data_IF_455832281480
#
_entry.id   IF_455832281480
#
_cell.length_a   1.000
_cell.length_b   1.000
_cell.length_c   1.000
_cell.angle_alpha   90.00
_cell.angle_beta   90.00
_cell.angle_gamma   90.00
#
_symmetry.space_group_name_H-M   'P 1'
#
loop_
_entity.id
_entity.type
_entity.pdbx_description
1 polymer ?
#
# COMPACT_ATOMS: atom_id res chain seq x y z
N UNK A 1 -4.08 28.07 0.26
CA UNK A 1 -3.79 28.20 1.40
C UNK A 1 -2.21 29.02 1.67
N UNK A 2 -2.79 30.24 2.21
CA UNK A 2 -1.57 31.52 2.61
C UNK A 2 -1.41 31.63 4.04
N UNK A 3 -1.00 31.60 4.64
CA UNK A 3 -0.46 32.04 6.36
C UNK A 3 -1.55 32.45 6.52
N UNK A 4 -2.79 32.18 7.84
CA UNK A 4 -3.49 33.30 8.14
C UNK A 4 -3.29 34.23 9.13
N UNK A 5 -2.14 34.17 9.81
CA UNK A 5 -1.44 35.45 10.53
C UNK A 5 0.52 35.63 10.40
N UNK A 6 0.85 36.50 10.10
CA UNK A 6 2.51 36.83 10.57
C UNK A 6 2.17 37.69 11.23
N UNK A 7 2.87 37.52 12.74
CA UNK A 7 3.30 38.77 13.45
C UNK A 7 4.70 38.84 13.24
N UNK A 8 4.85 40.39 13.27
CA UNK A 8 6.16 41.08 13.26
C UNK A 8 6.27 42.42 13.12
N UNK A 9 7.08 42.76 14.82
CA UNK A 9 7.00 44.15 14.51
C UNK A 9 6.07 45.35 14.17
N UNK A 10 4.68 45.47 14.61
CA UNK A 10 4.04 46.44 14.51
C UNK A 10 2.72 46.46 13.62
N UNK A 11 3.46 45.58 12.45
CA UNK A 11 2.27 45.42 11.12
C UNK A 11 1.37 44.23 11.52
N UNK A 12 0.10 43.96 11.35
CA UNK A 12 -1.05 43.72 11.02
C UNK A 12 -1.49 43.59 9.87
N UNK A 13 -0.86 42.48 8.96
CA UNK A 13 -1.72 41.99 7.64
C UNK A 13 -3.37 41.33 8.33
N UNK A 14 -4.34 42.10 8.33
CA UNK A 14 -5.50 41.52 8.13
C UNK A 14 -5.95 41.15 7.14
N UNK A 15 -5.90 39.77 6.83
CA UNK A 15 -7.02 39.88 5.13
C UNK A 15 -8.37 39.49 5.77
N UNK A 16 -9.39 39.64 5.13
CA UNK A 16 -11.04 39.26 5.06
C UNK A 16 -11.35 38.34 4.68
N UNK A 17 -10.81 36.80 4.73
CA UNK A 17 -11.18 35.62 4.48
C UNK A 17 -12.75 35.05 5.26
N UNK A 18 -12.99 34.53 4.58
CA UNK A 18 -14.28 33.27 5.18
C UNK A 18 -13.41 32.74 6.99
N UNK A 19 -14.24 32.36 7.24
CA UNK A 19 -13.37 31.61 8.59
C UNK A 19 -13.32 30.13 8.11
N UNK A 20 -12.74 29.22 8.27
CA UNK A 20 -12.63 28.00 7.69
C UNK A 20 -13.48 27.13 8.52
N UNK A 21 -14.52 26.42 7.83
CA UNK A 21 -15.26 25.63 8.78
C UNK A 21 -14.79 24.28 8.69
N UNK A 22 -14.86 23.65 9.68
CA UNK A 22 -14.87 21.74 9.47
C UNK A 22 -16.12 21.16 8.63
N UNK A 23 -15.46 20.33 8.03
CA UNK A 23 -16.21 19.59 7.18
C UNK A 23 -16.17 18.20 7.77
N UNK A 24 -17.71 18.36 8.14
CA UNK A 24 -18.20 17.24 9.12
C UNK A 24 -18.10 16.31 8.61
N UNK A 25 -18.63 16.16 6.94
CA UNK A 25 -19.21 15.21 6.05
C UNK A 25 -17.94 14.80 4.74
N UNK A 26 -16.75 14.64 5.06
CA UNK A 26 -16.02 14.94 3.86
C UNK A 26 -15.57 13.79 3.32
N UNK A 27 -16.19 13.37 1.81
CA UNK A 27 -16.23 12.46 1.06
C UNK A 27 -14.99 11.97 0.60
N UNK A 28 -14.53 10.68 1.28
CA UNK A 28 -13.45 10.31 0.66
C UNK A 28 -13.38 9.19 0.35
N UNK A 29 -12.88 9.18 -1.20
CA UNK A 29 -13.34 7.73 -2.28
C UNK A 29 -12.46 6.89 -2.24
N UNK A 30 -12.73 5.62 -1.80
CA UNK A 30 -11.52 5.10 -2.21
C UNK A 30 -11.68 3.57 -3.32
N UNK A 31 -11.05 2.62 -4.23
CA UNK A 31 -11.22 1.75 -5.16
C UNK A 31 -10.40 0.59 -4.46
N UNK A 32 -11.67 -0.76 -4.97
CA UNK A 32 -11.47 -1.76 -4.52
C UNK A 32 -11.35 -2.29 -5.67
N UNK A 33 -10.88 -3.29 -5.95
CA UNK A 33 -11.00 -4.37 -6.84
C UNK A 33 -10.50 -5.76 -6.43
N UNK A 34 -11.41 -7.20 -7.16
CA UNK A 34 -11.29 -8.41 -6.78
C UNK A 34 -11.06 -9.37 -7.92
N UNK A 35 -10.10 -10.26 -7.53
CA UNK A 35 -10.44 -11.84 -8.15
C UNK A 35 -10.62 -12.89 -7.32
N UNK A 36 -11.58 -13.29 -7.62
CA UNK A 36 -12.21 -14.76 -7.12
C UNK A 36 -11.21 -15.56 -7.04
N UNK A 37 -10.84 -16.61 -6.20
CA UNK A 37 -10.16 -17.91 -5.99
C UNK A 37 -11.23 -19.05 -7.01
N UNK A 38 -10.61 -20.39 -7.23
CA UNK A 38 -11.20 -21.40 -7.72
C UNK A 38 -12.36 -22.28 -6.95
N UNK A 39 -12.86 -21.63 -5.48
CA UNK A 39 -13.61 -22.35 -4.51
C UNK A 39 -14.72 -21.32 -4.00
N UNK A 40 -14.90 -19.82 -4.88
CA UNK A 40 -15.81 -19.22 -4.42
C UNK A 40 -15.38 -18.03 -3.21
N UNK A 41 -16.53 -17.18 -2.46
CA UNK A 41 -16.06 -16.43 -1.22
C UNK A 41 -15.71 -17.56 -0.15
N UNK A 42 -15.87 -18.40 -0.01
CA UNK A 42 -15.53 -19.41 1.15
C UNK A 42 -14.34 -19.67 1.48
N UNK A 43 -13.32 -18.80 0.58
CA UNK A 43 -11.86 -19.32 0.71
C UNK A 43 -10.89 -18.25 1.05
N UNK A 44 -9.99 -18.51 2.17
CA UNK A 44 -9.00 -17.42 2.73
C UNK A 44 -8.83 -16.27 1.14
N UNK A 45 -9.17 -14.98 1.92
CA UNK A 45 -8.57 -13.62 1.02
C UNK A 45 -7.32 -13.39 1.69
N UNK A 46 -6.84 -12.80 0.58
CA UNK A 46 -5.12 -11.37 0.84
C UNK A 46 -5.63 -10.32 0.27
N UNK A 47 -5.83 -9.69 1.40
CA UNK A 47 -6.15 -8.46 0.94
C UNK A 47 -4.60 -7.82 0.50
N UNK A 48 -4.52 -6.77 -0.69
CA UNK A 48 -3.24 -5.86 -0.89
C UNK A 48 -3.74 -4.33 -1.01
N UNK A 49 -2.91 -3.65 -0.02
CA UNK A 49 -3.40 -2.45 0.50
C UNK A 49 -2.13 -1.73 -0.08
N UNK A 50 -2.97 -0.21 -0.82
CA UNK A 50 -1.78 1.03 -0.78
C UNK A 50 -2.69 2.28 -0.42
N UNK A 51 -2.26 3.11 0.06
CA UNK A 51 -3.12 4.20 0.17
C UNK A 51 -2.42 5.50 -0.85
N UNK A 52 -3.21 6.04 -1.89
CA UNK A 52 -3.00 6.66 -3.03
C UNK A 52 -2.39 8.39 -2.35
N UNK A 53 -2.82 9.09 -1.13
CA UNK A 53 -2.41 9.74 -0.77
C UNK A 53 -0.93 10.22 -0.56
N UNK A 54 -1.02 11.79 -0.92
CA UNK A 54 0.28 12.16 -0.22
C UNK A 54 0.06 13.63 0.41
N UNK A 55 1.37 14.02 0.99
CA UNK A 55 0.89 14.79 2.54
C UNK A 55 2.33 16.00 1.91
N UNK A 56 1.78 17.03 1.87
CA UNK A 56 2.99 18.22 1.99
C UNK A 56 2.44 19.45 2.38
N UNK A 57 3.78 20.79 2.94
CA UNK A 57 2.98 22.27 3.43
C UNK A 57 2.35 22.42 2.49
N UNK A 58 2.37 22.47 1.09
CA UNK A 58 1.78 22.68 -0.03
C UNK A 58 1.05 21.89 -0.95
N UNK A 59 -0.33 21.65 -0.57
CA UNK A 59 -1.26 20.14 -1.15
C UNK A 59 -1.31 20.41 -2.52
N UNK A 60 -1.19 21.79 -3.13
CA UNK A 60 -1.05 21.67 -4.74
C UNK A 60 0.39 21.35 -5.35
N UNK A 61 1.79 21.32 -4.51
CA UNK A 61 2.97 20.98 -4.60
C UNK A 61 3.06 19.29 -4.05
N UNK A 62 2.07 18.93 -3.88
CA UNK A 62 2.17 17.64 -2.84
C UNK A 62 1.90 16.08 -4.13
N UNK A 63 3.11 16.25 -4.44
CA UNK A 63 2.90 14.99 -5.74
C UNK A 63 2.84 13.44 -5.32
N UNK A 64 3.73 13.66 -4.25
CA UNK A 64 4.18 11.89 -3.61
C UNK A 64 4.76 10.93 -4.12
N UNK A 65 5.76 10.84 -5.25
CA UNK A 65 5.99 10.33 -5.91
C UNK A 65 6.22 8.87 -5.19
N UNK A 66 6.99 8.49 -4.33
CA UNK A 66 7.58 7.59 -3.70
C UNK A 66 6.88 7.70 -2.76
N UNK A 67 6.24 8.80 -2.09
CA UNK A 67 4.54 8.60 -0.43
C UNK A 67 3.48 9.43 -1.24
N UNK A 68 2.67 8.16 -1.59
CA UNK A 68 3.11 6.68 -2.43
C UNK A 68 2.50 6.38 -3.02
N UNK A 69 3.09 6.96 -4.40
CA UNK A 69 2.79 6.89 -5.42
C UNK A 69 3.57 5.19 -6.22
N UNK A 70 4.53 5.06 -5.92
CA UNK A 70 5.66 3.65 -5.54
C UNK A 70 4.19 2.84 -5.01
N UNK A 71 4.03 2.79 -4.09
CA UNK A 71 2.81 1.74 -3.74
C UNK A 71 1.82 1.73 -4.33
N UNK A 72 1.13 2.56 -5.30
CA UNK A 72 -0.05 2.36 -5.74
C UNK A 72 0.45 1.54 -7.37
N UNK A 73 1.59 1.94 -7.64
CA UNK A 73 1.94 1.40 -8.87
C UNK A 73 2.53 -0.07 -8.43
N UNK A 74 3.04 -0.58 -7.58
CA UNK A 74 3.24 -1.91 -7.16
C UNK A 74 1.84 -2.69 -7.23
N UNK A 75 0.78 -1.62 -6.64
CA UNK A 75 -0.06 -2.69 -6.26
C UNK A 75 -1.20 -2.99 -7.56
N UNK A 76 -1.06 -1.83 -8.58
CA UNK A 76 -1.15 -1.87 -10.21
C UNK A 76 -0.82 -2.90 -11.16
N UNK A 77 0.21 -2.78 -10.52
CA UNK A 77 0.92 -4.35 -11.40
C UNK A 77 1.04 -5.84 -11.20
N UNK A 78 0.79 -5.71 -9.64
CA UNK A 78 0.66 -6.85 -9.06
C UNK A 78 -1.14 -7.02 -9.58
N UNK A 79 -1.68 -6.33 -9.75
CA UNK A 79 -3.31 -6.72 -9.77
C UNK A 79 -3.20 -7.10 -11.55
N UNK A 80 -2.49 -6.38 -12.43
CA UNK A 80 -1.75 -7.10 -13.50
C UNK A 80 -1.51 -8.41 -13.39
N UNK A 81 -0.53 -9.04 -12.75
CA UNK A 81 -0.05 -10.07 -12.49
C UNK A 81 -0.71 -11.28 -12.82
N UNK A 82 -1.45 -11.13 -11.07
CA UNK A 82 -2.37 -11.51 -10.74
C UNK A 82 -3.57 -11.93 -11.90
N UNK A 83 -4.13 -10.68 -12.44
CA UNK A 83 -5.01 -11.25 -13.39
C UNK A 83 -5.14 -11.93 -14.34
N UNK A 84 -3.64 -12.08 -15.06
CA UNK A 84 -3.09 -13.11 -15.90
C UNK A 84 -2.91 -14.49 -15.46
N UNK A 85 -2.25 -14.70 -14.36
CA UNK A 85 -2.42 -15.64 -13.29
C UNK A 85 -3.52 -16.37 -13.23
N UNK A 86 -4.78 -15.82 -12.74
CA UNK A 86 -5.92 -16.25 -12.59
C UNK A 86 -6.84 -16.18 -13.89
N UNK A 87 -6.81 -15.87 -14.63
CA UNK A 87 -7.50 -16.15 -15.97
C UNK A 87 -6.92 -17.42 -16.47
N UNK A 88 -5.82 -17.92 -16.11
CA UNK A 88 -6.40 -19.97 -16.54
C UNK A 88 -6.56 -20.93 -15.95
N UNK A 89 -7.28 -21.41 -16.20
CA UNK A 89 -7.77 -22.46 -14.93
C UNK A 89 -6.68 -23.73 -14.69
N UNK A 90 -5.54 -23.76 -14.73
CA UNK A 90 -4.29 -24.61 -14.77
C UNK A 90 -3.81 -23.86 -13.41
N UNK A 91 -3.39 -22.38 -13.76
CA UNK A 91 -3.15 -21.71 -12.54
C UNK A 91 -3.97 -20.94 -11.62
N UNK A 92 -5.13 -21.37 -11.71
CA UNK A 92 -6.39 -20.82 -10.73
C UNK A 92 -6.29 -21.07 -9.12
N UNK A 93 -5.64 -20.04 -8.65
CA UNK A 93 -5.25 -20.77 -7.18
C UNK A 93 -7.01 -20.53 -6.26
N UNK A 94 -6.33 -21.39 -5.20
CA UNK A 94 -7.82 -21.03 -4.07
C UNK A 94 -6.87 -20.49 -2.88
N UNK A 95 -6.92 -19.20 -3.21
CA UNK A 95 -7.30 -17.96 -2.71
C UNK A 95 -8.03 -16.91 -3.16
N UNK A 96 -8.84 -15.89 -2.69
CA UNK A 96 -9.24 -14.84 -3.29
C UNK A 96 -8.20 -13.54 -2.98
N UNK A 97 -7.85 -12.74 -4.04
CA UNK A 97 -7.33 -11.78 -3.67
C UNK A 97 -8.22 -9.80 -3.86
N UNK A 98 -7.70 -9.88 -3.07
CA UNK A 98 -8.61 -7.73 -2.64
C UNK A 98 -7.28 -6.65 -3.13
N UNK A 99 -7.33 -5.92 -3.69
CA UNK A 99 -6.66 -5.03 -4.09
C UNK A 99 -7.52 -3.54 -3.60
N UNK A 100 -7.19 -2.97 -2.64
CA UNK A 100 -7.68 -1.75 -2.49
C UNK A 100 -6.72 -0.72 -2.24
N UNK A 101 -7.05 0.18 -3.23
CA UNK A 101 -6.67 1.55 -3.01
C UNK A 101 -6.76 2.55 -1.88
N UNK A 102 -6.64 3.01 -0.66
CA UNK A 102 -7.01 4.04 0.14
C UNK A 102 -7.25 5.45 0.22
N UNK A 103 -7.98 5.84 0.21
CA UNK A 103 -8.27 7.65 0.55
C UNK A 103 -7.80 7.84 1.86
N UNK A 104 -7.28 9.11 1.91
CA UNK A 104 -7.03 9.57 3.55
C UNK A 104 -5.96 8.70 4.17
N UNK A 105 -5.29 8.28 3.35
CA UNK A 105 -4.02 7.71 3.88
C UNK A 105 -3.45 8.37 5.40
N UNK A 106 -2.70 9.91 4.83
CA UNK A 106 -2.32 11.04 5.21
C UNK A 106 -2.91 11.07 6.50
N UNK A 107 -4.41 11.26 6.02
CA UNK A 107 -5.26 11.78 7.40
C UNK A 107 -5.74 10.49 8.43
N UNK A 108 -4.33 9.95 8.75
CA UNK A 108 -4.68 8.60 9.83
C UNK A 108 -5.70 7.53 9.39
N UNK A 109 -5.11 7.34 8.01
CA UNK A 109 -5.88 6.32 7.19
C UNK A 109 -7.22 6.25 7.38
N UNK A 110 -8.17 7.30 7.16
CA UNK A 110 -9.64 7.53 7.22
C UNK A 110 -10.25 6.73 6.48
N UNK A 111 -9.95 6.31 5.36
CA UNK A 111 -10.53 5.46 4.31
C UNK A 111 -10.85 3.95 4.55
N UNK A 112 -8.97 3.67 4.80
CA UNK A 112 -8.84 1.82 5.33
C UNK A 112 -9.95 2.19 6.43
N UNK A 113 -10.16 3.07 7.54
CA UNK A 113 -10.84 3.01 8.51
C UNK A 113 -12.44 2.83 8.95
N UNK A 114 -12.64 3.68 7.17
CA UNK A 114 -14.13 3.10 6.86
C UNK A 114 -14.52 2.29 5.99
N UNK A 115 -13.68 1.73 5.49
CA UNK A 115 -14.07 0.45 4.77
C UNK A 115 -13.82 -0.97 6.04
N UNK A 116 -12.64 -0.70 6.81
CA UNK A 116 -13.03 -1.66 7.88
C UNK A 116 -14.33 -1.74 8.61
N UNK A 117 -14.87 -0.50 9.22
CA UNK A 117 -16.47 -0.22 9.55
C UNK A 117 -17.00 -0.84 8.70
N UNK A 118 -17.10 -0.87 7.36
CA UNK A 118 -18.43 -1.38 6.66
C UNK A 118 -18.30 -2.70 6.09
N UNK A 119 -17.17 -2.95 5.84
CA UNK A 119 -16.65 -4.57 5.86
C UNK A 119 -16.80 -5.69 7.16
N UNK A 120 -16.79 -4.66 8.04
CA UNK A 120 -16.65 -5.50 9.97
C UNK A 120 -17.95 -5.69 10.76
N UNK A 121 -18.53 -4.49 10.34
CA UNK A 121 -19.41 -4.10 11.23
C UNK A 121 -21.15 -4.16 10.39
N UNK A 122 -20.78 -4.68 9.33
CA UNK A 122 -22.27 -4.69 8.83
C UNK A 122 -22.57 -6.59 8.47
N UNK A 123 -23.68 -6.81 9.12
CA UNK A 123 -24.06 -8.27 8.83
C UNK A 123 -24.05 -9.18 7.68
N UNK A 124 -24.48 -8.51 6.90
CA UNK A 124 -25.21 -8.96 5.28
C UNK A 124 -23.95 -9.23 4.45
N UNK A 125 -22.64 -8.23 4.28
CA UNK A 125 -21.43 -8.48 3.46
C UNK A 125 -20.56 -8.84 4.39
N UNK A 126 -20.54 -9.68 5.15
CA UNK A 126 -19.13 -9.81 6.06
C UNK A 126 -18.07 -11.01 4.93
N UNK A 127 -17.94 -10.71 3.84
CA UNK A 127 -16.54 -11.67 3.40
C UNK A 127 -15.24 -11.66 4.31
N UNK A 128 -15.54 -10.80 4.73
CA UNK A 128 -13.97 -10.34 5.72
C UNK A 128 -13.27 -10.50 7.29
N UNK A 129 -14.55 -10.50 7.90
CA UNK A 129 -14.74 -10.81 9.57
C UNK A 129 -13.91 -12.28 9.63
N UNK A 130 -14.60 -13.40 8.71
CA UNK A 130 -13.83 -15.01 8.87
C UNK A 130 -12.83 -15.51 8.36
N UNK A 131 -12.72 -14.81 6.75
CA UNK A 131 -12.10 -15.30 5.82
C UNK A 131 -10.53 -14.27 5.64
N UNK A 132 -10.93 -13.73 6.10
CA UNK A 132 -9.06 -12.76 6.01
C UNK A 132 -7.86 -13.58 6.36
N UNK A 133 -6.97 -14.26 5.32
CA UNK A 133 -5.74 -14.69 5.51
C UNK A 133 -4.68 -13.94 6.33
N UNK A 134 -4.59 -12.34 5.31
CA UNK A 134 -3.43 -11.63 5.95
C UNK A 134 -3.62 -10.40 5.10
N UNK A 135 -3.75 -8.99 5.54
CA UNK A 135 -3.54 -8.03 4.61
C UNK A 135 -1.89 -7.30 4.76
N UNK A 136 -1.66 -7.43 3.58
CA UNK A 136 0.27 -6.38 3.11
C UNK A 136 -0.38 -4.96 2.75
N UNK A 137 -0.19 -4.13 3.38
CA UNK A 137 0.25 -2.87 3.13
C UNK A 137 1.48 -2.06 2.21
N UNK A 138 1.34 -1.47 1.16
CA UNK A 138 2.61 -1.47 0.48
C UNK A 138 2.66 0.16 0.57
N UNK A 139 3.27 0.85 1.26
CA UNK A 139 3.97 1.80 1.72
C UNK A 139 5.74 2.37 0.72
N UNK A 140 6.02 3.58 -0.06
CA UNK A 140 6.73 3.90 -0.48
C UNK A 140 8.00 2.91 -0.56
N UNK A 141 8.23 2.24 -2.08
CA UNK A 141 8.90 0.86 -1.88
C UNK A 141 9.43 1.76 -3.79
N UNK A 142 9.63 3.03 -3.98
CA UNK A 142 10.15 3.63 -5.42
C UNK A 142 11.87 3.66 -5.08
N UNK A 143 12.58 3.62 -3.55
CA UNK A 143 14.43 3.87 -3.46
C UNK A 143 14.56 3.15 -2.38
N UNK A 144 15.55 2.83 -2.22
CA UNK A 144 16.47 2.24 -1.62
C UNK A 144 16.93 0.60 -1.85
N UNK A 145 18.02 0.18 -1.32
CA UNK A 145 18.41 -1.21 -1.49
C UNK A 145 18.11 -1.76 0.12
N UNK A 146 17.14 -1.50 0.75
CA UNK A 146 17.04 -1.85 2.30
C UNK A 146 15.14 -1.73 1.97
N UNK A 147 14.52 -2.99 2.41
CA UNK A 147 13.13 -3.35 2.33
C UNK A 147 12.84 -3.57 4.02
N UNK A 148 11.96 -3.30 4.56
CA UNK A 148 11.48 -3.60 6.01
C UNK A 148 9.95 -3.99 6.19
N UNK A 149 10.17 -5.06 6.80
CA UNK A 149 8.72 -5.36 7.26
C UNK A 149 8.39 -4.50 8.35
N UNK A 150 7.58 -4.02 8.48
CA UNK A 150 6.57 -3.35 9.88
C UNK A 150 5.43 -4.22 10.01
N UNK A 151 5.37 -4.31 11.53
CA UNK A 151 4.98 -5.33 12.32
C UNK A 151 4.32 -4.96 13.41
N UNK A 152 2.91 -5.11 13.75
CA UNK A 152 2.49 -4.26 15.23
C UNK A 152 3.01 -5.63 16.21
N UNK A 153 2.09 -6.41 15.51
CA UNK A 153 2.59 -7.90 16.37
C UNK A 153 3.95 -8.87 16.19
N UNK A 154 4.59 -9.61 16.49
CA UNK A 154 5.66 -10.46 15.51
C UNK A 154 5.01 -11.35 14.99
N UNK A 155 4.83 -12.15 14.26
CA UNK A 155 3.76 -13.43 13.42
C UNK A 155 4.43 -14.62 14.00
N UNK A 156 2.90 -15.15 14.78
CA UNK A 156 3.42 -16.62 15.51
C UNK A 156 3.85 -17.57 14.26
N UNK A 157 4.48 -18.49 14.28
CA UNK A 157 5.06 -19.95 13.74
C UNK A 157 3.49 -20.40 13.82
N UNK A 158 3.62 -21.06 12.01
CA UNK A 158 2.30 -21.34 11.72
C UNK A 158 1.31 -21.00 10.96
N UNK A 159 1.38 -19.79 11.25
CA UNK A 159 0.61 -18.43 10.91
C UNK A 159 0.62 -18.08 9.10
N UNK A 160 0.01 -18.00 8.51
CA UNK A 160 0.30 -17.03 6.95
C UNK A 160 0.92 -16.20 7.02
N UNK A 161 0.80 -15.24 8.28
CA UNK A 161 1.88 -13.98 8.04
C UNK A 161 3.35 -14.15 8.34
N UNK A 162 3.43 -15.57 8.93
CA UNK A 162 5.06 -16.24 9.54
C UNK A 162 5.32 -16.56 8.05
N UNK A 163 4.66 -17.38 7.55
CA UNK A 163 4.91 -18.37 6.01
C UNK A 163 5.15 -17.06 5.10
N UNK A 164 4.57 -16.07 4.77
CA UNK A 164 4.86 -15.32 3.73
C UNK A 164 6.13 -14.37 4.34
N UNK A 165 6.06 -13.88 5.67
CA UNK A 165 7.87 -13.26 5.76
C UNK A 165 9.18 -14.55 6.26
N UNK A 166 8.61 -15.61 5.89
CA UNK A 166 9.81 -16.86 5.47
C UNK A 166 10.17 -17.16 4.16
N UNK A 167 9.31 -16.72 3.07
CA UNK A 167 9.36 -16.32 1.36
C UNK A 167 9.71 -15.48 1.38
N UNK A 168 9.80 -14.10 1.98
CA UNK A 168 10.17 -12.72 1.52
C UNK A 168 11.64 -13.10 1.69
N UNK A 169 12.02 -13.81 3.21
CA UNK A 169 13.67 -13.91 3.39
C UNK A 169 14.69 -14.63 2.61
N UNK A 170 13.58 -15.98 2.42
CA UNK A 170 14.39 -16.88 1.43
C UNK A 170 14.37 -16.09 0.14
N UNK A 171 13.55 -15.41 -1.07
CA UNK A 171 13.26 -14.79 -1.92
C UNK A 171 14.49 -13.74 -1.93
N UNK A 172 14.35 -12.90 -1.63
CA UNK A 172 15.72 -11.82 -0.53
C UNK A 172 17.26 -13.05 -0.68
N UNK A 173 17.31 -14.16 -0.02
CA UNK A 173 18.35 -14.11 0.15
C UNK A 173 18.99 -15.10 -0.83
N UNK A 174 17.89 -15.93 -1.78
CA UNK A 174 18.59 -16.49 -3.43
C UNK A 174 18.26 -15.88 -4.05
N UNK A 175 17.53 -14.79 -4.48
CA UNK A 175 17.44 -14.46 -5.97
C UNK A 175 17.84 -12.89 -6.04
N UNK A 176 18.02 -11.99 -4.79
CA UNK A 176 18.52 -10.23 -4.57
C UNK A 176 19.33 -10.45 -3.53
N UNK A 177 20.52 -11.02 -3.31
CA UNK A 177 21.33 -10.86 -2.45
C UNK A 177 22.14 -9.33 -1.95
N UNK A 178 21.39 -8.77 -3.03
CA UNK A 178 22.19 -6.99 -3.11
C UNK A 178 20.76 -6.08 -1.69
N UNK A 179 19.78 -6.98 -1.96
CA UNK A 179 18.73 -6.10 -1.07
C UNK A 179 18.82 -6.83 0.71
N UNK A 180 18.77 -5.76 1.41
CA UNK A 180 19.11 -6.49 3.05
C UNK A 180 17.52 -5.79 3.35
N UNK A 181 17.03 -6.49 3.45
CA UNK A 181 15.73 -6.85 4.25
C UNK A 181 16.22 -7.33 5.81
N UNK A 182 15.31 -6.75 6.93
CA UNK A 182 14.97 -6.72 8.27
C UNK A 182 13.24 -6.30 8.75
N UNK A 183 13.43 -6.95 9.61
CA UNK A 183 11.58 -7.24 9.94
C UNK A 183 11.65 -5.81 11.62
N UNK A 184 11.08 -4.75 11.15
CA UNK A 184 10.74 -3.95 12.13
C UNK A 184 9.39 -3.99 13.03
N UNK A 185 9.83 -4.45 14.36
CA UNK A 185 8.74 -4.39 15.06
C UNK A 185 8.18 -3.30 15.92
N UNK A 186 7.34 -2.56 15.99
CA UNK A 186 6.58 -1.24 16.91
C UNK A 186 5.02 -1.90 17.58
N UNK A 187 4.99 -1.62 18.67
CA UNK A 187 3.96 -1.65 19.31
C UNK A 187 3.17 -0.64 19.22
N UNK A 188 1.80 -1.18 18.71
CA UNK A 188 1.02 0.36 18.54
C UNK A 188 0.72 0.88 20.13
N UNK A 189 0.54 2.13 20.02
CA UNK A 189 0.35 2.96 21.27
C UNK A 189 -1.20 3.25 20.99
N UNK A 190 -1.68 3.28 21.61
CA UNK A 190 -3.27 3.37 21.65
C UNK A 190 -3.74 4.66 22.28
N UNK A 191 -2.63 5.53 22.82
CA UNK A 191 -3.03 7.15 23.51
C UNK A 191 -2.50 8.32 22.50
N UNK A 192 -1.54 7.27 21.39
CA UNK A 192 -1.37 8.26 19.75
C UNK A 192 -2.26 8.51 19.32
N UNK A 193 -3.06 9.94 18.81
CA UNK A 193 -3.89 9.67 17.87
C UNK A 193 -3.55 9.66 16.70
N UNK A 194 -2.67 9.99 16.17
CA UNK A 194 -2.07 9.41 14.85
C UNK A 194 -0.77 8.14 14.26
N UNK A 195 -1.43 7.22 13.72
CA UNK A 195 -1.29 6.29 13.58
C UNK A 195 0.38 6.06 12.39
N UNK A 196 1.22 5.25 12.78
CA UNK A 196 2.60 5.37 11.83
C UNK A 196 2.47 4.72 10.51
N UNK A 197 1.70 3.59 10.88
CA UNK A 197 1.77 2.78 9.42
C UNK A 197 0.00 2.16 9.18
N UNK A 198 -0.43 2.20 8.19
CA UNK A 198 -1.70 1.36 7.52
C UNK A 198 -2.37 -0.03 8.08
N UNK A 199 -1.12 -0.58 8.41
CA UNK A 199 -1.23 -1.83 9.09
C UNK A 199 -1.67 -2.10 10.42
N UNK A 200 -1.93 -0.77 11.03
CA UNK A 200 -2.02 -0.64 12.40
C UNK A 200 -3.62 -0.37 12.70
N UNK A 201 -3.86 -0.22 11.70
CA UNK A 201 -5.72 0.08 11.66
C UNK A 201 -6.01 -1.25 11.88
N UNK A 202 -5.67 -1.93 10.73
CA UNK A 202 -6.36 -3.47 10.99
C UNK A 202 -5.81 -4.57 12.13
N UNK A 203 -4.80 -4.29 12.49
CA UNK A 203 -4.26 -4.72 13.79
C UNK A 203 -5.12 -4.16 15.02
N UNK A 204 -5.82 -3.24 15.04
CA UNK A 204 -6.53 -2.76 16.55
C UNK A 204 -8.05 -3.41 16.03
N UNK A 205 -8.26 -3.99 14.29
CA UNK A 205 -9.89 -4.56 14.39
C UNK A 205 -9.39 -6.42 14.23
N UNK A 206 -8.19 -6.53 14.82
CA UNK A 206 -7.69 -8.02 15.20
C UNK A 206 -7.32 -8.89 13.68
N UNK A 207 -6.97 -7.84 12.89
CA UNK A 207 -6.57 -8.71 11.42
C UNK A 207 -5.32 -8.96 11.42
N UNK A 208 -4.68 -9.84 10.95
CA UNK A 208 -3.22 -9.92 10.47
C UNK A 208 -3.00 -9.07 9.53
N UNK A 209 -2.03 -8.30 9.51
CA UNK A 209 -1.57 -7.19 8.95
C UNK A 209 0.20 -7.02 9.21
N UNK A 210 0.56 -6.27 7.99
CA UNK A 210 2.11 -5.95 7.99
C UNK A 210 2.04 -4.54 6.86
N UNK A 211 3.45 -4.31 6.88
CA UNK A 211 3.64 -2.90 5.75
C UNK A 211 5.01 -3.48 5.64
N UNK A 212 5.36 -3.26 4.02
CA UNK A 212 6.45 -3.46 3.51
C UNK A 212 7.09 -1.98 3.20
N UNK A 213 8.08 -1.43 3.18
CA UNK A 213 8.54 -0.16 2.77
C UNK A 213 10.21 -0.11 2.79
N UNK A 214 10.60 0.98 2.16
CA UNK A 214 11.91 0.66 1.85
C UNK A 214 12.34 1.66 3.05
N UNK A 215 11.46 2.44 4.24
CA UNK A 215 12.25 3.23 5.50
C UNK A 215 12.30 2.32 6.69
N UNK A 216 13.14 2.68 7.58
CA UNK A 216 13.25 2.56 8.48
C UNK A 216 12.37 3.00 10.07
N UNK A 217 11.82 3.82 9.67
CA UNK A 217 11.11 4.62 10.54
C UNK A 217 10.13 5.27 9.92
N UNK A 218 8.80 5.24 10.66
CA UNK A 218 7.43 6.11 9.94
C UNK A 218 7.64 7.55 9.80
N UNK A 219 8.94 7.88 10.84
CA UNK A 219 8.91 9.63 10.34
C UNK A 219 10.21 10.59 9.73
N UNK A 220 10.51 9.52 8.47
CA UNK A 220 11.35 9.78 7.40
C UNK A 220 10.71 10.93 7.14
N UNK A 221 11.64 12.65 6.85
CA UNK A 221 11.28 13.59 6.47
C UNK A 221 10.97 13.29 4.82
N UNK A 222 11.07 12.44 4.39
CA UNK A 222 10.87 12.27 2.71
C UNK A 222 9.60 11.62 2.30
N UNK A 223 8.90 11.45 3.65
CA UNK A 223 7.41 10.31 3.38
C UNK A 223 6.42 12.02 3.58
N UNK A 224 6.87 12.32 3.96
CA UNK A 224 6.24 14.30 4.27
C UNK A 224 6.42 15.13 3.36
N UNK A 225 6.94 15.21 2.44
CA UNK A 225 7.73 16.11 1.95
C UNK A 225 7.23 16.46 0.06
N UNK A 226 6.80 17.75 -0.12
CA UNK A 226 7.10 18.71 -1.10
C UNK A 226 8.09 18.40 -2.51
N UNK A 227 9.25 17.61 -1.92
CA UNK A 227 10.01 17.27 -2.71
C UNK A 227 10.48 16.24 -3.31
N UNK A 228 9.04 15.23 -2.94
CA UNK A 228 9.17 14.09 -3.15
C UNK A 228 8.34 13.66 -5.01
N UNK A 229 9.39 14.30 -5.68
CA UNK A 229 9.15 14.08 -7.32
C UNK A 229 9.50 12.81 -8.07
N UNK A 230 8.89 12.71 -8.95
CA UNK A 230 9.50 11.55 -10.33
C UNK A 230 10.73 10.94 -10.34
N UNK A 231 11.78 12.57 -10.34
CA UNK A 231 12.62 12.52 -10.60
C UNK A 231 13.86 11.95 -9.24
N UNK A 232 13.27 11.69 -7.96
CA UNK A 232 14.30 10.83 -7.41
C UNK A 232 13.87 9.64 -7.47
N UNK A 233 13.08 8.62 -8.01
CA UNK A 233 12.59 7.33 -7.97
C UNK A 233 13.52 6.58 -8.85
N UNK A 234 13.80 5.40 -8.64
CA UNK A 234 14.83 4.37 -9.00
C UNK A 234 14.01 3.29 -9.66
N UNK A 235 13.38 3.38 -10.81
CA UNK A 235 12.87 2.68 -11.69
C UNK A 235 13.01 1.11 -11.91
N UNK A 236 14.36 1.13 -11.47
CA UNK A 236 15.17 -0.66 -11.44
C UNK A 236 14.69 -0.84 -9.85
N UNK A 237 15.20 -0.14 -8.86
CA UNK A 237 14.78 -0.28 -7.72
C UNK A 237 13.33 -0.68 -7.31
N UNK A 238 12.67 0.30 -8.20
CA UNK A 238 10.81 -0.20 -8.20
C UNK A 238 10.52 -1.37 -9.20
N UNK A 239 11.46 -1.78 -9.43
CA UNK A 239 10.75 -3.30 -10.61
C UNK A 239 11.66 -3.83 -9.43
N UNK A 240 12.51 -4.17 -9.51
CA UNK A 240 13.22 -5.48 -8.35
C UNK A 240 12.43 -5.13 -7.21
N UNK A 241 11.97 -4.46 -6.51
CA UNK A 241 11.04 -4.32 -5.30
C UNK A 241 9.61 -5.22 -5.71
N UNK A 242 9.02 -5.06 -6.50
CA UNK A 242 7.88 -5.51 -6.97
C UNK A 242 7.88 -6.73 -7.29
N UNK A 243 9.17 -7.62 -7.99
CA UNK A 243 9.58 -8.92 -8.01
C UNK A 243 9.43 -9.33 -7.30
N UNK A 244 10.34 -9.24 -6.20
CA UNK A 244 10.96 -9.66 -4.99
C UNK A 244 8.79 -9.70 -4.20
N UNK A 245 7.83 -8.55 -4.25
CA UNK A 245 6.96 -8.85 -3.36
C UNK A 245 6.22 -9.74 -3.95
N UNK A 246 5.94 -9.59 -5.34
CA UNK A 246 5.41 -10.30 -6.36
C UNK A 246 5.43 -12.03 -6.28
N UNK A 247 6.94 -12.55 -6.46
CA UNK A 247 7.52 -14.00 -5.74
C UNK A 247 7.16 -13.90 -4.64
N UNK A 248 7.09 -13.37 -3.46
CA UNK A 248 6.90 -14.02 -2.28
C UNK A 248 5.62 -14.21 -2.11
N UNK A 249 4.64 -13.12 -2.81
CA UNK A 249 2.85 -13.49 -3.07
C UNK A 249 2.82 -14.41 -3.05
N UNK A 250 2.92 -15.03 -4.73
CA UNK A 250 2.93 -16.23 -5.40
C UNK A 250 3.57 -17.24 -4.78
N UNK A 251 4.90 -17.22 -4.04
CA UNK A 251 5.20 -18.44 -3.40
C UNK A 251 4.26 -19.11 -2.26
N UNK A 252 3.87 -17.89 -1.44
CA UNK A 252 2.19 -18.18 -0.59
C UNK A 252 1.08 -18.50 -1.06
N UNK A 253 0.41 -18.07 -2.00
CA UNK A 253 -0.60 -18.22 -2.58
C UNK A 253 -1.12 -19.61 -3.07
N UNK A 254 0.65 -20.05 -3.72
CA UNK A 254 0.82 -21.76 -4.35
C UNK A 254 0.99 -22.46 -3.69
N UNK A 255 1.38 -22.30 -2.30
CA UNK A 255 2.66 -23.19 -1.22
C UNK A 255 3.33 -24.03 -1.78
N UNK A 256 4.27 -23.06 -2.46
CA UNK A 256 5.07 -24.01 -3.86
C UNK A 256 6.50 -24.30 -2.70
N UNK A 257 6.85 -23.76 -1.48
CA UNK A 257 7.60 -24.57 -0.90
C UNK A 257 7.27 -25.83 -0.01
N UNK A 258 5.83 -26.23 0.25
CA UNK A 258 5.52 -27.62 0.81
C UNK A 258 5.60 -28.47 -0.20
N UNK A 259 5.77 -27.93 -1.39
CA UNK A 259 5.06 -29.32 -2.73
C UNK A 259 6.83 -28.95 -3.09
N UNK A 260 7.49 -28.38 -2.56
CA UNK A 260 9.12 -28.92 -2.97
C UNK A 260 9.66 -27.97 -3.87
N UNK A 261 9.59 -26.90 -4.23
CA UNK A 261 10.26 -26.24 -5.68
C UNK A 261 10.92 -25.95 -4.78
N UNK A 262 12.41 -25.53 -6.32
CA UNK A 262 13.26 -25.11 -5.76
C UNK A 262 13.12 -23.02 -5.13
N UNK A 263 14.18 -22.72 -4.24
CA UNK A 263 14.26 -21.72 -3.86
C UNK A 263 14.84 -20.50 -4.73
N UNK A 264 15.60 -21.21 -5.95
CA UNK A 264 16.11 -19.74 -7.07
C UNK A 264 14.88 -20.29 -8.24
N UNK A 265 13.66 -20.71 -8.36
CA UNK A 265 12.45 -20.85 -9.23
C UNK A 265 12.40 -19.20 -9.23
N UNK A 266 12.17 -18.59 -10.36
CA UNK A 266 11.44 -17.20 -10.55
C UNK A 266 10.31 -18.09 -11.19
N UNK A 267 8.94 -17.46 -11.00
CA UNK A 267 7.66 -17.50 -11.62
C UNK A 267 7.29 -16.71 -13.06
N UNK A 268 7.98 -15.29 -12.38
CA UNK A 268 7.33 -14.18 -13.28
C UNK A 268 8.66 -13.72 -14.51
N UNK A 269 8.76 -15.31 -15.32
CA UNK A 269 9.94 -15.21 -16.36
C UNK A 269 9.14 -14.79 -17.29
N UNK A 270 9.49 -14.36 -18.56
CA UNK A 270 9.47 -14.18 -20.20
C UNK A 270 8.17 -13.56 -19.89
N UNK A 271 7.22 -14.02 -20.31
CA UNK A 271 5.66 -13.41 -20.88
C UNK A 271 4.56 -12.69 -19.70
N UNK A 272 5.29 -13.48 -18.09
CA UNK A 272 5.06 -12.80 -17.24
C UNK A 272 5.79 -11.88 -16.56
N UNK A 273 6.64 -11.18 -16.90
CA UNK A 273 7.68 -10.76 -16.26
C UNK A 273 7.01 -9.29 -16.30
N UNK A 274 7.57 -8.84 -15.02
CA UNK A 274 7.10 -7.30 -14.42
C UNK A 274 7.85 -6.36 -15.64
N UNK A 275 6.28 -5.48 -16.67
CA UNK A 275 7.20 -4.73 -17.53
C UNK A 275 7.44 -3.51 -17.07
N UNK A 276 8.87 -3.27 -17.05
CA UNK A 276 9.73 -2.13 -16.15
C UNK A 276 8.69 -0.49 -16.89
N UNK A 277 8.34 -0.64 -18.62
CA UNK A 277 7.59 0.52 -19.32
C UNK A 277 6.09 0.81 -18.66
N UNK A 278 5.80 0.02 -18.21
CA UNK A 278 4.47 -0.02 -17.64
C UNK A 278 4.04 0.68 -16.30
N UNK A 279 5.61 0.33 -15.58
CA UNK A 279 5.29 1.28 -14.24
C UNK A 279 5.84 2.25 -14.07
N UNK A 280 6.98 2.41 -15.52
CA UNK A 280 7.54 4.36 -15.49
C UNK A 280 6.36 4.67 -16.06
N UNK A 281 5.44 3.75 -17.11
CA UNK A 281 4.09 4.88 -17.54
C UNK A 281 3.21 5.44 -16.28
N UNK A 282 2.72 3.85 -15.45
CA UNK A 282 1.99 4.43 -14.11
C UNK A 282 2.61 5.76 -13.10
N UNK A 283 3.82 5.51 -12.83
CA UNK A 283 4.55 6.10 -12.08
C UNK A 283 4.71 8.04 -12.64
N UNK A 284 4.84 8.01 -14.41
CA UNK A 284 4.58 9.13 -14.80
C UNK A 284 3.60 9.93 -14.98
N UNK A 285 2.13 9.26 -15.02
CA UNK A 285 1.02 9.73 -14.55
C UNK A 285 0.48 9.79 -13.26
N UNK A 286 1.03 9.58 -11.99
CA UNK A 286 0.70 9.20 -10.84
C UNK A 286 1.74 10.63 -10.23
N UNK A 287 2.60 10.71 -10.95
CA UNK A 287 3.35 12.26 -10.74
C UNK A 287 2.90 13.37 -11.00
N UNK A 288 1.80 13.16 -12.40
CA UNK A 288 1.48 14.56 -13.00
C UNK A 288 0.83 15.30 -12.38
N UNK A 289 0.07 15.03 -11.38
CA UNK A 289 -1.43 15.73 -10.68
C UNK A 289 -0.60 15.68 -9.08
N UNK A 290 -0.94 17.03 -8.61
CA UNK A 290 -0.81 16.69 -6.94
C UNK A 290 -1.74 16.04 -6.30
N UNK A 291 -1.60 14.85 -5.51
CA UNK A 291 -2.06 13.70 -4.91
C UNK A 291 -2.62 14.30 -3.26
N UNK A 292 -2.83 15.58 -3.04
CA UNK A 292 -3.10 15.92 -1.64
C UNK A 292 -4.59 15.66 -1.32
N UNK A 293 -4.93 14.79 -0.38
CA UNK A 293 -6.36 14.55 0.01
C UNK A 293 -7.10 14.82 -0.42
N UNK A 294 -7.23 16.76 -0.10
CA UNK A 294 -7.86 17.64 -0.44
C UNK A 294 -8.19 18.60 -1.68
N UNK A 295 -7.57 17.67 -2.69
CA UNK A 295 -8.23 18.16 -3.85
C UNK A 295 -8.68 16.87 -5.06
N UNK A 296 -8.44 15.78 -3.86
CA UNK A 296 -9.09 14.64 -4.70
C UNK A 296 -10.88 14.93 -4.18
N UNK A 297 -11.36 14.83 -5.33
CA UNK A 297 -12.81 14.88 -5.40
C UNK A 297 -13.33 13.30 -5.74
N UNK A 298 -14.61 13.03 -5.54
CA UNK A 298 -15.30 11.69 -6.52
C UNK A 298 -15.04 11.96 -7.34
N UNK A 299 -15.14 12.89 -8.44
CA UNK A 299 -15.95 12.78 -10.06
C UNK A 299 -13.68 13.80 -10.28
N UNK A 300 -13.27 13.11 -9.85
CA UNK A 300 -11.56 13.67 -9.87
C UNK A 300 -11.52 12.56 -11.00
N UNK A 301 -10.81 13.14 -12.07
CA UNK A 301 -10.07 12.17 -13.36
C UNK A 301 -9.26 11.40 -12.90
N UNK A 302 -8.28 11.37 -11.97
CA UNK A 302 -7.30 10.80 -11.32
C UNK A 302 -7.85 9.44 -10.90
N UNK A 303 -9.36 9.32 -9.97
CA UNK A 303 -9.64 8.42 -9.54
C UNK A 303 -11.13 7.56 -10.53
N UNK A 304 -11.54 8.05 -11.76
CA UNK A 304 -12.07 7.65 -12.72
C UNK A 304 -10.84 6.77 -13.75
N UNK A 305 -9.46 7.10 -13.84
CA UNK A 305 -8.60 6.39 -14.50
C UNK A 305 -8.28 5.14 -13.68
N UNK A 306 -8.42 5.26 -12.62
CA UNK A 306 -7.52 4.36 -11.17
C UNK A 306 -8.25 3.46 -11.46
N UNK A 307 -9.43 3.40 -11.15
CA UNK A 307 -10.72 2.44 -11.70
C UNK A 307 -11.21 2.07 -12.74
#
# INVERSE_FOLDING_TARGET
>A
VLLHTATANGFQMVTSGAQSKAINDWLIPSVEGRLTGLGGEDLPTVVIVAHYDSFGVAPWLSHGADSNGSGISVLLELARLFSRLYTYRRTHAGYNLLFFASGGGKFNYQGTKRWLEDNLDHTDSSLLQDNVAFVLCLDTLGRGNSLHLHVSKPPKEGTLQHAFLRELEMVVASQFPEVKFSMVHKKINLAEDMLAWEHERFAIRRLPAFTISHLESHRDSLRNSIMDRRARIDTKALTRNTQIIAEALTRVIYNLTEKGAPADMQIFTDQMQIQQEQLESVMDWLSSQPRAAQLIDKDSTFLNTLE
#
